data_IF_745588815705
#
_entry.id   IF_745588815705
#
_cell.length_a   1.000
_cell.length_b   1.000
_cell.length_c   1.000
_cell.angle_alpha   90.00
_cell.angle_beta   90.00
_cell.angle_gamma   90.00
#
_symmetry.space_group_name_H-M   'P 1'
#
loop_
_entity.id
_entity.type
_entity.pdbx_description
1 polymer ?
#
# COMPACT_ATOMS: atom_id res chain seq x y z
N UNK A 1 -1.33 -2.70 -8.34
CA UNK A 1 -0.72 -2.62 -7.23
C UNK A 1 0.19 -3.73 -6.39
N UNK A 2 1.37 -3.30 -5.33
CA UNK A 2 1.98 -3.68 -4.44
C UNK A 2 1.94 -3.85 -2.92
N UNK A 3 2.30 -4.88 -2.58
CA UNK A 3 2.75 -5.44 -0.76
C UNK A 3 4.22 -5.31 -0.26
N UNK A 4 4.96 -5.46 -1.41
CA UNK A 4 6.17 -6.07 -0.92
C UNK A 4 7.61 -4.74 -1.05
N UNK A 5 8.58 -4.20 -0.36
CA UNK A 5 9.62 -3.97 -0.83
C UNK A 5 10.49 -3.85 -2.09
N UNK A 6 10.32 -5.48 -2.41
CA UNK A 6 10.85 -5.51 -3.93
C UNK A 6 9.91 -5.59 -5.05
N UNK A 7 8.31 -5.37 -4.76
CA UNK A 7 7.88 -5.16 -5.59
C UNK A 7 7.62 -3.36 -5.93
N UNK A 8 7.54 -3.06 -5.14
CA UNK A 8 7.81 -1.32 -4.84
C UNK A 8 8.88 -1.05 -5.49
N UNK A 9 10.41 -1.65 -5.33
CA UNK A 9 11.39 -0.88 -6.38
C UNK A 9 11.04 -1.71 -7.53
N UNK A 10 10.69 -2.28 -8.15
CA UNK A 10 10.39 -3.13 -9.20
C UNK A 10 10.11 -2.15 -9.96
N UNK A 11 8.25 -1.62 -9.86
CA UNK A 11 7.83 -0.63 -10.16
C UNK A 11 8.64 0.93 -10.47
N UNK A 12 9.42 0.83 -9.59
CA UNK A 12 9.58 2.25 -9.45
C UNK A 12 11.52 2.16 -10.44
N UNK A 13 11.79 0.90 -10.54
CA UNK A 13 12.88 0.68 -12.03
C UNK A 13 12.11 0.52 -13.10
N UNK A 14 11.11 0.42 -13.39
CA UNK A 14 10.31 0.49 -14.27
C UNK A 14 9.66 1.75 -14.73
N UNK A 15 9.89 2.92 -14.13
CA UNK A 15 9.55 4.51 -14.13
C UNK A 15 8.35 4.98 -14.03
N UNK A 16 7.70 4.40 -13.05
CA UNK A 16 6.33 4.69 -12.53
C UNK A 16 6.88 6.21 -11.22
N UNK A 17 6.02 6.72 -12.04
CA UNK A 17 5.93 8.27 -10.97
C UNK A 17 5.51 8.33 -9.52
N UNK A 18 4.65 6.80 -9.10
CA UNK A 18 3.97 6.72 -7.65
C UNK A 18 3.96 5.18 -7.99
N UNK A 19 3.80 4.68 -6.34
CA UNK A 19 3.74 3.35 -6.11
C UNK A 19 2.43 3.05 -5.62
N UNK A 20 1.48 2.14 -6.06
CA UNK A 20 0.28 2.06 -5.27
C UNK A 20 0.41 0.35 -4.47
N UNK A 21 0.13 0.82 -3.31
CA UNK A 21 0.41 -0.25 -2.02
C UNK A 21 -1.10 -1.07 -1.70
N UNK A 22 -1.15 -2.23 -1.85
CA UNK A 22 -1.92 -2.87 -0.96
C UNK A 22 -2.68 -4.43 -2.25
N UNK A 23 -2.43 -5.24 -0.77
CA UNK A 23 -2.95 -6.61 -2.02
C UNK A 23 -3.62 -7.48 -0.74
N UNK A 24 -4.90 -7.49 -1.03
CA UNK A 24 -6.04 -8.49 -0.17
C UNK A 24 -6.25 -7.10 1.27
N UNK A 25 -6.25 -6.52 1.66
CA UNK A 25 -6.48 -5.09 2.72
C UNK A 25 -7.75 -4.93 3.35
N UNK A 26 -8.51 -5.09 1.60
CA UNK A 26 -10.08 -4.08 1.99
C UNK A 26 -10.61 -5.40 2.57
N UNK A 27 -12.17 -5.11 3.41
CA UNK A 27 -13.08 -5.89 3.88
C UNK A 27 -14.13 -6.88 2.79
N UNK A 28 -14.08 -5.83 1.95
CA UNK A 28 -14.78 -7.06 0.33
C UNK A 28 -14.14 -7.86 -0.07
N UNK A 29 -12.57 -7.75 -0.14
CA UNK A 29 -11.43 -8.31 -0.97
C UNK A 29 -11.29 -9.85 -0.86
N UNK A 30 -11.76 -10.81 -2.12
CA UNK A 30 -11.85 -11.77 -1.74
C UNK A 30 -10.35 -12.28 -2.02
N UNK A 31 -8.93 -11.57 -2.66
CA UNK A 31 -8.34 -12.35 -2.47
C UNK A 31 -7.71 -13.16 -1.78
N UNK A 32 -7.49 -12.73 -0.06
CA UNK A 32 -7.00 -13.99 1.01
C UNK A 32 -7.88 -15.11 0.80
N UNK A 33 -9.18 -15.09 0.93
CA UNK A 33 -9.80 -15.84 0.69
C UNK A 33 -10.14 -17.08 -0.32
N UNK A 34 -9.98 -16.64 -1.23
CA UNK A 34 -9.75 -17.09 -2.53
C UNK A 34 -8.31 -18.38 -3.03
N UNK A 35 -7.18 -17.05 -3.16
CA UNK A 35 -6.05 -17.41 -2.81
C UNK A 35 -4.71 -17.51 -1.95
N UNK A 36 -5.43 -17.22 -0.78
CA UNK A 36 -4.57 -17.39 0.51
C UNK A 36 -3.35 -15.90 0.43
N UNK A 37 -3.27 -15.38 -0.40
CA UNK A 37 -2.65 -14.15 -0.61
C UNK A 37 -2.37 -13.15 -0.07
N UNK A 38 -2.08 -12.33 0.67
CA UNK A 38 -2.36 -10.74 0.83
C UNK A 38 -1.08 -10.60 2.25
N UNK A 39 -1.12 -9.04 2.51
CA UNK A 39 -0.09 -8.45 2.77
C UNK A 39 -1.11 -7.61 4.23
N UNK A 40 -0.65 -7.78 5.64
CA UNK A 40 -1.16 -6.63 6.38
C UNK A 40 -0.97 -5.52 5.76
N UNK A 41 -1.85 -4.37 6.28
CA UNK A 41 -1.89 -3.03 5.57
C UNK A 41 -0.60 -2.25 6.00
N UNK A 42 -0.47 -2.16 7.42
CA UNK A 42 0.55 -1.12 8.18
C UNK A 42 1.64 -1.64 7.44
N UNK A 43 2.22 -2.82 7.53
CA UNK A 43 3.27 -3.53 6.95
C UNK A 43 4.00 -3.50 5.41
N UNK A 44 2.58 -3.62 4.42
CA UNK A 44 2.95 -3.51 3.46
C UNK A 44 3.23 -1.64 2.62
N UNK A 45 2.94 -0.66 3.61
CA UNK A 45 2.94 0.70 3.26
C UNK A 45 4.31 0.73 4.02
N UNK A 46 4.54 0.21 5.27
CA UNK A 46 5.83 0.84 5.88
C UNK A 46 6.77 0.26 5.04
N UNK A 47 6.81 -1.39 4.81
CA UNK A 47 7.82 -1.61 3.92
C UNK A 47 8.38 -1.51 2.48
N UNK A 48 6.84 -0.87 1.65
CA UNK A 48 6.91 0.23 0.33
C UNK A 48 8.01 1.35 0.74
N UNK A 49 7.56 1.74 1.48
CA UNK A 49 8.22 3.83 1.62
C UNK A 49 9.17 3.28 2.01
N UNK A 50 9.81 2.10 2.96
CA UNK A 50 11.26 1.98 3.44
C UNK A 50 11.75 1.52 1.98
N UNK A 51 11.62 0.93 1.02
CA UNK A 51 12.17 0.43 -0.08
C UNK A 51 12.10 1.57 -1.04
N UNK A 52 11.23 2.51 -1.31
CA UNK A 52 11.43 3.71 -1.98
C UNK A 52 12.07 4.92 -1.54
N UNK A 53 12.73 4.52 0.00
CA UNK A 53 13.51 6.24 0.14
C UNK A 53 14.79 6.81 -0.31
N UNK A 54 14.43 7.90 -0.62
CA UNK A 54 15.58 8.68 -1.82
C UNK A 54 15.31 8.73 -2.87
N UNK A 55 14.06 7.82 -3.69
CA UNK A 55 13.65 8.00 -4.68
C UNK A 55 12.98 9.22 -5.31
N UNK A 56 12.05 9.59 -4.22
CA UNK A 56 11.11 10.82 -4.81
C UNK A 56 9.88 10.34 -5.21
N UNK A 57 9.79 8.78 -5.31
CA UNK A 57 8.44 8.02 -5.76
C UNK A 57 7.19 7.96 -4.75
N UNK A 58 6.63 9.00 -4.80
CA UNK A 58 5.06 8.83 -3.18
C UNK A 58 4.76 6.72 -3.46
N UNK A 59 4.37 6.96 -2.36
CA UNK A 59 3.40 5.86 -1.91
C UNK A 59 2.19 6.52 -1.57
N UNK A 60 1.16 4.83 -1.99
CA UNK A 60 -0.52 5.49 -1.98
C UNK A 60 -0.76 4.47 -1.20
N UNK A 61 -1.34 4.51 -0.20
CA UNK A 61 -1.92 3.28 0.26
C UNK A 61 -3.16 3.08 0.02
N UNK A 62 -3.50 1.45 -0.07
CA UNK A 62 -5.35 1.25 -1.18
C UNK A 62 -5.32 0.51 -0.67
N UNK A 63 -6.92 0.71 0.18
CA UNK A 63 -7.74 -0.17 1.11
C UNK A 63 -7.61 -0.47 2.00
N UNK A 64 -8.67 -1.39 3.01
CA UNK A 64 -8.55 -1.68 4.31
C UNK A 64 -8.91 -0.47 5.02
N UNK A 65 -8.89 0.90 4.93
CA UNK A 65 -9.75 2.53 5.12
C UNK A 65 -10.96 2.05 5.79
N UNK A 66 -11.58 2.03 6.98
CA UNK A 66 -13.23 2.26 7.87
C UNK A 66 -13.08 3.39 8.05
N UNK A 67 -12.20 3.60 9.11
CA UNK A 67 -12.30 5.23 9.52
C UNK A 67 -11.09 6.71 9.32
N UNK A 68 -11.56 7.58 9.73
CA UNK A 68 -10.32 8.81 9.49
C UNK A 68 -8.88 8.19 10.64
N UNK A 69 -8.91 7.51 11.63
CA UNK A 69 -8.43 7.06 12.20
C UNK A 69 -6.87 5.91 11.37
N UNK A 70 -7.60 5.18 10.70
CA UNK A 70 -6.86 4.66 9.50
C UNK A 70 -6.40 5.08 8.56
N UNK A 71 -6.69 6.42 8.21
CA UNK A 71 -6.13 7.55 7.47
C UNK A 71 -4.63 7.81 8.30
N UNK A 72 -5.19 8.30 9.17
CA UNK A 72 -4.01 8.64 9.92
C UNK A 72 -2.67 7.80 10.30
N UNK A 73 -3.32 6.78 10.28
CA UNK A 73 -2.33 5.82 10.37
C UNK A 73 -1.39 5.32 9.39
N UNK A 74 -1.88 5.30 8.14
CA UNK A 74 -1.49 5.18 7.02
C UNK A 74 -0.67 6.16 6.54
N UNK A 75 -0.69 7.48 6.90
CA UNK A 75 -0.14 8.42 6.99
C UNK A 75 0.91 8.20 7.64
N UNK A 76 1.00 8.23 8.87
CA UNK A 76 1.74 7.62 9.97
C UNK A 76 3.04 6.65 9.48
N UNK A 77 2.42 5.81 8.62
CA UNK A 77 3.23 4.78 8.48
C UNK A 77 4.41 5.43 7.06
N UNK A 78 4.04 6.34 6.70
CA UNK A 78 4.69 7.54 5.17
C UNK A 78 4.24 7.30 3.74
N UNK A 79 2.87 6.53 3.92
CA UNK A 79 2.42 7.15 2.36
C UNK A 79 2.01 8.69 2.27
N UNK A 80 2.01 9.18 1.27
CA UNK A 80 2.15 10.23 0.84
C UNK A 80 0.51 10.56 0.88
N UNK A 81 -0.28 9.59 0.44
CA UNK A 81 -1.55 9.86 0.12
C UNK A 81 -2.95 8.19 0.18
N UNK A 82 -3.92 8.47 0.33
CA UNK A 82 -4.45 7.47 0.41
C UNK A 82 -5.62 7.24 -0.61
N UNK A 83 -6.02 5.93 -1.19
CA UNK A 83 -6.82 5.55 -1.81
C UNK A 83 -8.25 5.41 -1.30
N UNK A 84 -9.05 6.04 -1.32
CA UNK A 84 -10.34 5.33 -0.88
C UNK A 84 -11.80 4.78 -1.49
N UNK A 85 -12.03 3.64 -1.07
CA UNK A 85 -13.45 2.96 -2.40
C UNK A 85 -14.44 3.52 -1.47
N UNK A 86 -15.30 2.45 -1.19
CA UNK A 86 -16.32 2.37 -0.45
C UNK A 86 -15.80 2.50 1.22
N UNK A 87 -16.13 3.54 1.85
CA UNK A 87 -15.97 3.88 3.06
C UNK A 87 -17.13 3.91 3.86
#
# INVERSE_FOLDING_TARGET
NVATAAGARALAEAGCSAVKVGIGPGSICTTRIVTGVGVPQITAVADAVEALEGTGIPVIADGGIRFSGDIAKAIAAGASAVMVGSM
#
